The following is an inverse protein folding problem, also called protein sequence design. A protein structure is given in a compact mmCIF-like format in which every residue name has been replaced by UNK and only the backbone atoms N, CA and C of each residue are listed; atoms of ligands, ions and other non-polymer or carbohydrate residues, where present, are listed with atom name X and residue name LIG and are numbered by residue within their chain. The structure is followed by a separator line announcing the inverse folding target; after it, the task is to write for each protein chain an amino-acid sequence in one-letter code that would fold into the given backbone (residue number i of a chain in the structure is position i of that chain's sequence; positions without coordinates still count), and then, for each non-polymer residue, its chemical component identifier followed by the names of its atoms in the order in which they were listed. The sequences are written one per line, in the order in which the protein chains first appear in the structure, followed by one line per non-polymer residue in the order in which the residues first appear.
data_IF_242202441645
#
_entry.id   IF_242202441645
#
_cell.length_a   1.000
_cell.length_b   1.000
_cell.length_c   1.000
_cell.angle_alpha   90.00
_cell.angle_beta   90.00
_cell.angle_gamma   90.00
#
_symmetry.space_group_name_H-M   'P 1'
#
loop_
_entity.id
_entity.type
_entity.pdbx_description
1 polymer ?
#
# COMPACT_ATOMS: atom_id res chain seq x y z
N UNK A 1 14.09 -23.60 16.89
CA UNK A 1 12.98 -23.90 15.78
C UNK A 1 13.68 -24.73 14.69
N UNK A 2 13.30 -25.45 14.22
CA UNK A 2 13.64 -26.46 13.33
C UNK A 2 14.14 -25.88 11.80
N UNK A 3 14.22 -24.87 11.36
CA UNK A 3 14.12 -23.93 10.18
C UNK A 3 15.46 -23.21 10.59
N UNK A 4 16.20 -22.87 11.50
CA UNK A 4 17.33 -22.70 11.85
C UNK A 4 18.77 -23.88 11.53
N UNK A 5 18.12 -24.91 11.80
CA UNK A 5 19.49 -26.29 12.00
C UNK A 5 18.98 -27.04 10.89
N UNK A 6 18.15 -27.16 9.76
CA UNK A 6 17.53 -28.01 9.09
C UNK A 6 17.19 -27.07 7.70
N UNK A 7 16.83 -27.62 6.55
CA UNK A 7 16.30 -26.99 5.30
C UNK A 7 15.02 -27.53 5.74
N UNK A 8 14.00 -26.65 5.23
CA UNK A 8 12.75 -26.47 4.92
C UNK A 8 12.51 -25.97 4.03
N UNK A 9 11.16 -26.66 3.79
CA UNK A 9 10.33 -26.17 2.50
C UNK A 9 9.25 -25.61 2.98
N UNK A 10 8.55 -24.51 2.38
CA UNK A 10 6.72 -23.66 2.09
C UNK A 10 6.10 -24.81 1.98
N UNK A 11 5.18 -24.78 3.30
CA UNK A 11 4.10 -25.57 2.86
C UNK A 11 2.94 -24.79 2.91
N UNK A 12 2.64 -23.95 4.07
CA UNK A 12 1.58 -22.62 3.31
C UNK A 12 2.28 -21.48 3.03
N UNK A 13 2.03 -20.90 1.86
CA UNK A 13 2.42 -19.40 1.66
C UNK A 13 1.78 -18.67 3.09
N UNK A 14 2.68 -17.15 2.83
CA UNK A 14 2.35 -16.18 3.81
C UNK A 14 0.93 -15.77 3.54
N UNK A 15 0.20 -16.16 5.19
CA UNK A 15 -0.69 -15.60 5.04
C UNK A 15 -0.92 -14.78 6.54
N UNK A 16 -2.05 -13.91 6.47
CA UNK A 16 -2.85 -13.06 7.57
C UNK A 16 -3.29 -14.19 8.23
N UNK A 17 -2.81 -13.99 10.16
CA UNK A 17 -3.37 -14.57 11.61
C UNK A 17 -4.69 -14.34 11.54
N UNK A 18 -5.73 -14.87 11.53
CA UNK A 18 -7.14 -15.06 12.22
C UNK A 18 -6.88 -14.20 13.61
N UNK A 19 -8.04 -13.50 13.93
CA UNK A 19 -8.24 -12.97 15.45
C UNK A 19 -7.42 -14.30 16.59
N UNK A 20 -8.41 -15.36 16.39
CA UNK A 20 -7.82 -16.82 17.36
C UNK A 20 -6.16 -17.03 17.08
N UNK A 21 -5.67 -16.92 15.87
CA UNK A 21 -4.30 -17.15 15.41
C UNK A 21 -3.47 -16.20 16.14
N UNK A 22 -3.96 -14.91 16.33
CA UNK A 22 -2.92 -13.83 16.95
C UNK A 22 -2.71 -13.97 18.48
N UNK A 23 -4.16 -14.77 18.75
CA UNK A 23 -3.60 -14.89 20.57
C UNK A 23 -3.03 -16.36 20.88
N UNK A 24 -3.48 -17.55 19.99
CA UNK A 24 -2.73 -19.11 20.40
C UNK A 24 -1.62 -19.09 19.80
N UNK A 25 -1.09 -18.35 18.55
CA UNK A 25 0.34 -18.86 17.90
C UNK A 25 1.13 -17.40 18.19
N UNK A 26 2.56 -17.47 18.78
CA UNK A 26 3.03 -16.56 18.98
C UNK A 26 3.66 -15.80 17.49
N UNK A 27 3.97 -16.91 16.93
CA UNK A 27 4.47 -16.07 15.62
C UNK A 27 4.14 -14.36 14.64
N UNK A 28 2.71 -15.00 14.89
CA UNK A 28 1.70 -14.01 14.43
C UNK A 28 2.09 -13.08 15.46
N UNK A 29 2.31 -12.18 16.60
CA UNK A 29 2.97 -11.38 17.29
C UNK A 29 3.04 -10.22 16.22
N UNK A 30 4.27 -10.33 15.95
CA UNK A 30 5.90 -9.39 15.19
C UNK A 30 4.61 -8.85 14.10
N UNK A 31 4.31 -9.40 13.16
CA UNK A 31 3.91 -8.92 11.78
C UNK A 31 2.32 -9.37 11.57
N UNK A 32 1.56 -9.63 11.90
CA UNK A 32 0.59 -10.18 11.96
C UNK A 32 0.34 -11.26 10.96
N UNK A 33 1.07 -11.87 10.24
CA UNK A 33 1.63 -12.84 9.04
C UNK A 33 2.35 -14.47 9.72
N UNK A 34 1.56 -14.89 9.30
CA UNK A 34 2.57 -16.37 9.56
C UNK A 34 2.02 -16.90 7.94
N UNK A 35 3.64 -17.56 8.22
CA UNK A 35 3.69 -18.83 6.65
C UNK A 35 3.68 -20.63 7.39
N UNK A 36 3.42 -21.22 6.90
CA UNK A 36 3.68 -22.87 7.44
C UNK A 36 4.75 -23.65 6.80
N UNK A 37 5.66 -23.77 7.51
CA UNK A 37 6.87 -24.79 7.26
C UNK A 37 6.96 -26.32 7.65
N UNK A 38 7.28 -26.88 6.46
CA UNK A 38 7.94 -28.26 6.98
C UNK A 38 9.54 -28.39 6.82
N UNK A 39 9.80 -28.79 7.97
CA UNK A 39 11.24 -29.20 7.91
C UNK A 39 11.59 -30.72 7.56
N UNK A 40 12.95 -30.84 6.60
CA UNK A 40 12.76 -31.61 5.63
C UNK A 40 13.30 -32.85 6.48
N UNK A 41 14.28 -32.80 7.46
CA UNK A 41 15.10 -33.25 8.01
C UNK A 41 13.90 -34.48 9.41
N UNK A 42 13.07 -33.25 10.29
CA UNK A 42 12.59 -33.78 11.05
C UNK A 42 11.02 -34.46 10.99
N UNK A 43 10.63 -33.92 9.45
CA UNK A 43 9.26 -34.38 9.11
C UNK A 43 8.29 -33.09 9.87
N UNK A 44 8.76 -32.49 10.62
CA UNK A 44 7.68 -31.70 11.12
C UNK A 44 7.34 -30.45 10.65
N UNK A 45 5.96 -30.14 10.79
CA UNK A 45 5.38 -28.34 10.48
C UNK A 45 5.72 -27.57 11.81
N UNK A 46 5.90 -26.32 11.33
CA UNK A 46 5.82 -25.14 12.07
C UNK A 46 5.64 -24.04 11.44
N UNK A 47 5.38 -23.25 12.89
CA UNK A 47 4.90 -21.82 12.12
C UNK A 47 6.08 -20.46 12.16
N UNK A 48 6.43 -19.92 11.31
CA UNK A 48 6.79 -18.81 10.97
C UNK A 48 6.63 -17.53 11.30
N UNK A 49 7.34 -16.19 11.50
CA UNK A 49 6.07 -15.26 11.18
C UNK A 49 7.02 -14.71 9.92
N UNK A 50 6.28 -14.29 8.88
CA UNK A 50 6.57 -13.61 7.53
C UNK A 50 6.51 -12.81 7.04
N UNK A 51 7.34 -12.15 6.15
CA UNK A 51 6.72 -10.67 5.91
C UNK A 51 6.40 -10.36 4.26
N UNK A 52 5.49 -10.65 3.84
CA UNK A 52 4.65 -10.54 2.22
C UNK A 52 4.96 -9.35 1.70
N UNK A 53 6.08 -9.51 1.26
CA UNK A 53 6.54 -8.52 -0.36
C UNK A 53 5.25 -8.02 -1.00
N UNK A 54 4.49 -9.01 -1.27
CA UNK A 54 2.96 -9.45 -2.39
C UNK A 54 1.66 -8.22 -1.49
N UNK A 55 1.75 -8.54 -0.14
CA UNK A 55 0.62 -7.81 0.24
C UNK A 55 1.20 -6.33 0.62
N UNK A 56 2.44 -6.05 0.93
CA UNK A 56 3.04 -4.67 1.17
C UNK A 56 2.75 -3.57 0.23
N UNK A 57 3.07 -4.65 -1.23
CA UNK A 57 2.88 -3.80 -2.73
C UNK A 57 1.63 -3.49 -2.78
N UNK A 58 0.37 -4.33 -2.61
CA UNK A 58 -0.95 -3.76 -2.34
C UNK A 58 -1.46 -2.67 -1.82
N UNK A 59 -0.95 -2.55 -0.63
CA UNK A 59 -0.91 -1.63 0.21
C UNK A 59 -0.51 -0.53 0.18
N UNK A 60 0.80 -0.25 -0.75
CA UNK A 60 2.06 0.88 -1.29
C UNK A 60 0.96 1.10 -2.67
N UNK A 61 0.46 0.57 -3.53
CA UNK A 61 0.01 1.10 -4.85
C UNK A 61 -1.85 1.41 -4.43
N UNK A 62 -1.93 1.47 -3.12
CA UNK A 62 -3.52 1.93 -2.89
C UNK A 62 -3.01 3.18 -2.37
N UNK A 63 -1.82 3.38 -1.59
CA UNK A 63 -1.54 4.99 -1.12
C UNK A 63 -0.68 5.70 -2.45
N UNK A 64 -0.21 4.85 -3.07
CA UNK A 64 0.70 5.89 -4.57
C UNK A 64 -0.64 6.03 -5.03
N UNK A 65 -1.46 5.52 -5.43
CA UNK A 65 -2.67 5.62 -6.03
C UNK A 65 -3.78 7.03 -5.56
N UNK A 66 -3.69 6.66 -4.32
CA UNK A 66 -4.39 7.54 -3.95
C UNK A 66 -4.04 9.42 -3.54
N UNK A 67 -2.73 9.07 -3.56
CA UNK A 67 -1.76 10.56 -3.40
C UNK A 67 -1.76 11.14 -4.85
N UNK A 68 -1.51 10.22 -5.57
CA UNK A 68 -1.78 10.83 -7.26
C UNK A 68 -2.62 10.97 -7.44
N UNK A 69 -4.07 10.56 -6.85
CA UNK A 69 -5.44 11.08 -7.31
C UNK A 69 -5.64 12.74 -6.59
N UNK A 70 -5.82 12.24 -5.80
CA UNK A 70 -5.03 13.95 -4.57
C UNK A 70 -4.78 14.97 -5.63
N UNK A 71 -3.62 14.63 -5.82
CA UNK A 71 -2.53 15.21 -7.08
C UNK A 71 -2.77 15.58 -8.08
N UNK A 72 -3.68 15.16 -8.76
CA UNK A 72 -4.49 14.86 -9.92
C UNK A 72 -5.96 16.11 -9.79
N UNK A 73 -6.60 15.83 -8.72
CA UNK A 73 -7.48 17.03 -8.42
C UNK A 73 -7.40 18.04 -7.75
N UNK A 74 -5.65 18.03 -7.18
CA UNK A 74 -5.76 19.45 -6.61
C UNK A 74 -4.95 20.26 -7.99
N UNK A 75 -4.07 19.81 -8.81
CA UNK A 75 -3.74 20.73 -10.28
C UNK A 75 -4.90 21.01 -10.89
N UNK A 76 -5.74 20.34 -11.00
CA UNK A 76 -7.41 20.15 -12.03
C UNK A 76 -8.11 21.47 -11.32
N UNK A 77 -8.18 21.88 -9.80
CA UNK A 77 -8.83 22.88 -9.52
C UNK A 77 -7.75 24.43 -9.30
N UNK A 78 -6.49 24.16 -9.28
CA UNK A 78 -5.14 25.40 -9.44
C UNK A 78 -5.45 25.85 -11.39
N UNK A 79 -5.60 24.33 -11.87
CA UNK A 79 -5.60 25.21 -13.89
C UNK A 79 -7.28 26.24 -13.56
N UNK A 80 -8.07 25.10 -13.28
CA UNK A 80 -8.97 25.75 -13.13
C UNK A 80 -9.41 27.16 -12.63
N UNK A 81 -8.74 27.58 -11.49
CA UNK A 81 -8.90 29.31 -11.38
C UNK A 81 -8.15 30.04 -12.21
N UNK A 82 -7.01 29.23 -12.49
CA UNK A 82 -6.10 30.08 -13.23
C UNK A 82 -6.81 30.54 -14.27
N UNK A 83 -7.74 29.28 -15.16
CA UNK A 83 -7.99 30.02 -16.10
C UNK A 83 -9.50 30.92 -16.24
N UNK A 84 -10.19 31.18 -14.93
CA UNK A 84 -11.39 31.57 -14.51
C UNK A 84 -10.21 33.33 -14.40
N UNK A 85 -9.29 33.41 -13.80
CA UNK A 85 -8.52 34.75 -13.38
C UNK A 85 -8.01 35.39 -15.38
N UNK A 86 -7.58 34.39 -15.73
CA UNK A 86 -6.96 34.57 -17.27
C UNK A 86 -8.31 35.18 -18.05
N UNK A 87 -9.08 34.66 -17.75
CA UNK A 87 -10.57 35.38 -18.84
C UNK A 87 -11.16 36.37 -17.95
N UNK A 88 -11.08 36.73 -16.54
CA UNK A 88 -11.26 37.97 -16.15
C UNK A 88 -10.18 39.11 -16.55
N UNK A 89 -8.85 38.65 -16.52
CA UNK A 89 -7.74 39.95 -16.87
C UNK A 89 -8.18 40.28 -18.39
N UNK A 90 -8.39 39.58 -19.17
CA UNK A 90 -8.89 39.45 -20.91
C UNK A 90 -10.14 40.52 -21.05
N UNK A 91 -11.08 39.96 -20.44
CA UNK A 91 -12.43 40.96 -20.23
C UNK A 91 -11.99 42.54 -19.83
N UNK A 92 -11.44 42.50 -18.62
CA UNK A 92 -11.07 43.73 -18.34
C UNK A 92 -10.31 44.93 -19.16
N UNK A 93 -9.26 44.04 -19.87
CA UNK A 93 -8.27 44.90 -21.27
C UNK A 93 -9.35 45.11 -22.28
N UNK A 94 -10.28 44.09 -22.67
CA UNK A 94 -11.33 44.00 -23.88
C UNK A 94 -11.76 45.80 -23.70
N UNK A 95 -12.43 45.49 -22.21
CA UNK A 95 -13.14 47.21 -21.92
C UNK A 95 -12.36 48.06 -22.10
N UNK A 96 -11.26 47.92 -22.05
CA UNK A 96 -10.37 49.47 -22.08
C UNK A 96 -9.93 49.87 -23.19
N UNK A 97 -10.08 48.82 -24.20
CA UNK A 97 -10.03 49.20 -25.42
C UNK A 97 -11.05 49.68 -26.09
N UNK A 98 -12.69 49.22 -25.79
CA UNK A 98 -13.98 49.33 -26.35
C UNK A 98 -14.15 50.89 -25.69
N UNK A 99 -13.71 51.59 -25.21
CA UNK A 99 -14.14 52.68 -24.02
C UNK A 99 -12.75 54.10 -25.09
N UNK A 100 -12.29 53.66 -25.58
CA UNK A 100 -11.11 54.64 -26.20
C UNK A 100 -12.02 55.29 -27.25
#
# INVERSE_FOLDING_TARGET
PCWRVEQFVVAQECTRCSGFEMKTIPACGPTGFIEKINCASSHRDEYKSCRSAALEAQRFWRFVGSALGVAAAAAALVVLRQRVLDRRALEKVRKQIESI
#
